data_IF_529364779862
#
_entry.id   IF_529364779862
#
_cell.length_a   1.000
_cell.length_b   1.000
_cell.length_c   1.000
_cell.angle_alpha   90.00
_cell.angle_beta   90.00
_cell.angle_gamma   90.00
#
_symmetry.space_group_name_H-M   'P 1'
#
loop_
_entity.id
_entity.type
_entity.pdbx_description
1 polymer ?
#
# COMPACT_ATOMS: atom_id res chain seq x y z
N UNK A 1 46.30 22.25 -16.28
CA UNK A 1 44.74 22.38 -16.11
C UNK A 1 44.15 21.31 -15.62
N UNK A 2 43.78 21.46 -14.40
CA UNK A 2 43.15 20.91 -13.50
C UNK A 2 41.49 20.71 -13.54
N UNK A 3 41.04 20.06 -13.97
CA UNK A 3 39.39 19.50 -14.25
C UNK A 3 39.25 18.90 -12.96
N UNK A 4 38.74 19.37 -11.80
CA UNK A 4 38.62 19.10 -10.63
C UNK A 4 36.57 18.33 -11.02
N UNK A 5 36.49 17.31 -12.10
CA UNK A 5 35.69 16.36 -11.99
C UNK A 5 34.82 16.15 -10.52
N UNK A 6 34.12 17.13 -9.98
CA UNK A 6 33.22 16.90 -8.94
C UNK A 6 32.50 15.50 -8.79
N UNK A 7 33.41 14.08 -8.59
CA UNK A 7 32.86 12.71 -8.12
C UNK A 7 31.30 13.47 -6.77
N UNK A 8 30.19 13.97 -7.54
CA UNK A 8 29.12 14.17 -7.11
C UNK A 8 28.55 12.45 -6.71
N UNK A 9 29.32 12.43 -5.44
CA UNK A 9 28.33 11.06 -4.40
C UNK A 9 27.28 10.32 -5.09
N UNK A 10 27.62 9.02 -5.40
CA UNK A 10 26.38 8.46 -5.93
C UNK A 10 25.44 8.10 -4.53
N UNK A 11 24.95 8.78 -3.34
CA UNK A 11 24.19 9.05 -2.51
C UNK A 11 23.74 9.55 -2.98
N UNK A 12 23.24 11.17 -4.10
CA UNK A 12 22.56 11.75 -4.23
C UNK A 12 21.18 11.37 -4.23
N UNK A 13 20.78 10.27 -5.31
CA UNK A 13 19.40 9.68 -5.50
C UNK A 13 18.86 8.76 -4.39
N UNK A 14 19.59 8.45 -3.78
CA UNK A 14 19.32 7.55 -2.19
C UNK A 14 18.16 8.99 -1.51
N UNK A 15 19.17 10.14 -0.87
CA UNK A 15 18.65 10.74 -0.40
C UNK A 15 17.83 11.77 -1.07
N UNK A 16 17.58 12.03 -1.95
CA UNK A 16 16.18 12.53 -3.04
C UNK A 16 14.55 11.32 -2.58
N UNK A 17 15.06 9.96 -2.43
CA UNK A 17 14.15 8.98 -2.42
C UNK A 17 13.42 8.73 -1.03
N UNK A 18 15.02 9.00 0.04
CA UNK A 18 14.35 8.68 1.49
C UNK A 18 13.69 10.30 1.64
N UNK A 19 14.04 11.54 0.92
CA UNK A 19 13.02 12.72 1.20
C UNK A 19 11.64 13.19 0.64
N UNK A 20 11.94 12.41 -0.59
CA UNK A 20 10.10 12.21 -0.90
C UNK A 20 9.40 11.13 -0.44
N UNK A 21 9.82 10.34 0.24
CA UNK A 21 9.16 9.43 1.05
C UNK A 21 8.63 10.04 2.18
N UNK A 22 9.88 10.81 3.04
CA UNK A 22 9.36 11.52 4.20
C UNK A 22 8.38 12.71 4.15
N UNK A 23 8.63 13.33 2.95
CA UNK A 23 7.98 14.10 2.54
C UNK A 23 6.42 13.84 2.51
N UNK A 24 6.17 12.83 1.37
CA UNK A 24 4.99 12.42 1.44
C UNK A 24 3.65 11.97 2.64
N UNK A 25 5.15 10.91 3.20
CA UNK A 25 4.36 10.32 4.91
C UNK A 25 4.04 11.64 5.71
N UNK A 26 4.82 12.66 5.87
CA UNK A 26 4.12 14.25 6.24
C UNK A 26 3.29 14.70 6.04
N UNK A 27 2.34 14.75 4.39
CA UNK A 27 1.56 15.10 3.93
C UNK A 27 0.53 14.20 4.07
N UNK A 28 0.58 13.19 4.23
CA UNK A 28 -0.27 11.96 4.42
C UNK A 28 -0.96 12.16 6.24
N UNK A 29 0.24 12.43 7.15
CA UNK A 29 -0.16 12.26 8.41
C UNK A 29 -0.95 13.76 8.83
N UNK A 30 -0.57 14.93 7.71
CA UNK A 30 -1.38 15.96 7.95
C UNK A 30 -2.73 16.11 7.42
N UNK A 31 -2.90 15.56 6.45
CA UNK A 31 -4.51 15.05 5.80
C UNK A 31 -5.33 14.54 6.72
N UNK A 32 -4.72 13.62 7.31
CA UNK A 32 -5.50 12.85 7.98
C UNK A 32 -5.59 13.15 9.92
N UNK A 33 -4.32 13.83 10.35
CA UNK A 33 -4.41 14.10 11.59
C UNK A 33 -5.66 15.96 11.87
N UNK A 34 -5.60 16.62 10.69
CA UNK A 34 -6.58 17.40 10.24
C UNK A 34 -8.21 17.51 10.51
N UNK A 35 -8.43 15.87 10.20
CA UNK A 35 -9.73 15.03 10.41
C UNK A 35 -11.18 16.41 9.39
N UNK A 36 -9.92 16.60 8.72
CA UNK A 36 -11.16 17.59 7.53
C UNK A 36 -12.54 16.92 7.00
N UNK A 37 -12.43 15.70 6.92
CA UNK A 37 -13.74 15.01 6.67
C UNK A 37 -14.26 13.91 7.55
N UNK A 38 -15.79 13.56 7.58
CA UNK A 38 -16.58 12.63 8.01
C UNK A 38 -15.76 11.05 8.21
N UNK A 39 -16.00 10.52 8.80
CA UNK A 39 -15.37 8.83 9.11
C UNK A 39 -15.49 8.22 8.02
N UNK A 40 -16.86 8.46 7.60
CA UNK A 40 -16.13 7.46 6.20
C UNK A 40 -15.52 7.56 5.00
N UNK A 41 -15.63 9.32 4.59
CA UNK A 41 -14.90 9.72 3.70
C UNK A 41 -12.92 9.85 3.76
N UNK A 42 -12.90 10.02 5.43
CA UNK A 42 -11.77 9.55 5.73
C UNK A 42 -10.62 8.19 5.40
N UNK A 43 -11.65 7.39 5.78
CA UNK A 43 -11.24 6.04 5.47
C UNK A 43 -10.70 5.38 4.23
N UNK A 44 -11.58 5.82 3.14
CA UNK A 44 -11.84 6.08 1.98
C UNK A 44 -9.88 6.83 1.71
N UNK A 45 -10.10 7.93 2.12
CA UNK A 45 -8.72 9.14 1.69
C UNK A 45 -7.38 8.23 2.37
N UNK A 46 -7.72 7.55 3.45
CA UNK A 46 -6.34 7.24 4.25
C UNK A 46 -5.80 6.02 3.20
N UNK A 47 -6.88 4.97 3.17
CA UNK A 47 -6.35 4.08 1.73
C UNK A 47 -5.85 4.47 0.68
N UNK A 48 -6.55 5.84 -0.09
CA UNK A 48 -5.53 6.22 -1.00
C UNK A 48 -4.64 6.34 -1.28
N UNK A 49 -4.58 7.14 0.10
CA UNK A 49 -3.00 7.76 0.44
C UNK A 49 -1.93 6.34 0.74
N UNK A 50 -2.70 5.57 1.46
CA UNK A 50 -1.58 3.95 1.92
C UNK A 50 -0.99 3.53 0.87
N UNK A 51 -2.17 3.58 -0.31
CA UNK A 51 -1.55 3.17 -1.49
C UNK A 51 -0.42 3.72 -2.54
N UNK A 52 -0.83 5.23 -2.54
CA UNK A 52 0.01 5.91 -2.95
C UNK A 52 1.32 6.01 -2.28
N UNK A 53 1.53 5.96 -0.95
CA UNK A 53 2.79 6.37 0.04
C UNK A 53 3.45 4.90 -0.71
N UNK A 54 2.77 3.25 -0.43
CA UNK A 54 3.01 2.14 -0.67
C UNK A 54 4.12 2.30 -2.43
N UNK A 55 3.61 2.76 -3.51
CA UNK A 55 3.92 2.83 -4.92
C UNK A 55 5.28 3.71 -4.46
N UNK A 56 5.01 5.04 -3.85
CA UNK A 56 6.54 5.64 -3.41
C UNK A 56 8.16 4.83 -3.18
N UNK A 57 7.37 4.34 -2.11
CA UNK A 57 8.35 3.66 -1.00
C UNK A 57 9.06 2.70 -2.11
N UNK A 58 7.77 1.65 -2.64
CA UNK A 58 8.41 0.75 -3.81
C UNK A 58 9.26 1.13 -5.09
N UNK A 59 8.63 2.50 -5.50
CA UNK A 59 9.44 3.15 -6.88
C UNK A 59 10.91 3.52 -6.58
N UNK A 60 11.11 4.21 -4.91
CA UNK A 60 12.30 4.66 -4.23
C UNK A 60 13.12 3.62 -3.32
N UNK A 61 12.33 2.61 -2.81
CA UNK A 61 13.24 2.04 -1.99
C UNK A 61 13.73 0.71 -2.69
N UNK A 62 13.42 -0.02 -3.89
CA UNK A 62 13.27 -0.91 -5.17
C UNK A 62 14.43 0.05 -6.15
N UNK A 63 15.02 0.90 -5.97
CA UNK A 63 15.83 1.79 -6.66
C UNK A 63 17.00 0.72 -7.35
N UNK A 64 16.30 0.50 -8.68
CA UNK A 64 16.77 -0.54 -10.00
C UNK A 64 18.07 0.16 -10.56
N UNK A 65 19.21 -0.58 -10.45
CA UNK A 65 20.28 0.72 -10.49
C UNK A 65 20.38 1.01 -11.38
N UNK A 66 20.72 2.62 -11.28
CA UNK A 66 20.69 3.72 -12.47
C UNK A 66 22.80 3.37 -12.44
N UNK A 67 22.27 2.01 -13.34
CA UNK A 67 23.35 1.44 -14.34
C UNK A 67 22.93 1.31 -16.07
N UNK A 68 23.42 2.21 -16.57
CA UNK A 68 23.18 2.46 -18.05
C UNK A 68 22.99 1.46 -18.99
N UNK A 69 23.02 -0.01 -18.07
CA UNK A 69 22.65 -1.22 -19.03
C UNK A 69 21.53 -1.85 -18.67
N UNK A 70 20.81 -1.76 -17.40
CA UNK A 70 19.65 -2.28 -16.95
C UNK A 70 18.48 -2.91 -17.05
N UNK A 71 18.09 -2.88 -18.34
CA UNK A 71 16.62 -3.15 -19.08
C UNK A 71 15.87 -4.63 -18.17
N UNK A 72 16.66 -5.36 -17.93
CA UNK A 72 16.48 -6.05 -16.82
C UNK A 72 15.51 -6.52 -15.44
N UNK A 73 16.40 -4.69 -15.27
CA UNK A 73 16.08 -4.63 -13.64
C UNK A 73 14.60 -3.64 -13.54
N UNK A 74 14.48 -3.36 -14.89
CA UNK A 74 12.65 -2.64 -15.34
C UNK A 74 11.95 -4.00 -15.35
N UNK A 75 12.40 -4.89 -15.73
CA UNK A 75 11.25 -5.57 -15.89
C UNK A 75 11.19 -6.33 -14.64
N UNK A 76 11.73 -6.86 -13.83
CA UNK A 76 11.85 -7.11 -12.48
C UNK A 76 10.59 -6.28 -11.66
N UNK A 77 11.24 -4.98 -11.81
CA UNK A 77 10.11 -3.89 -11.26
C UNK A 77 8.90 -3.94 -11.23
N UNK A 78 8.25 -4.23 -12.93
CA UNK A 78 7.03 -4.28 -13.24
C UNK A 78 6.77 -5.18 -12.74
N UNK A 79 7.59 -6.74 -12.86
CA UNK A 79 7.04 -8.01 -12.19
C UNK A 79 6.69 -7.82 -10.62
N UNK A 80 7.46 -6.83 -10.26
CA UNK A 80 6.97 -7.30 -8.66
C UNK A 80 5.59 -6.25 -8.53
N UNK A 81 5.41 -5.10 -9.59
CA UNK A 81 4.26 -3.98 -9.07
C UNK A 81 3.10 -5.39 -9.31
N UNK A 82 3.03 -6.24 -10.47
CA UNK A 82 1.28 -6.61 -11.29
C UNK A 82 1.36 -7.82 -9.94
N UNK A 83 2.54 -8.44 -9.13
CA UNK A 83 2.65 -9.33 -8.24
C UNK A 83 1.45 -8.56 -6.87
N UNK A 84 2.27 -7.67 -6.79
CA UNK A 84 1.49 -6.57 -5.81
C UNK A 84 0.06 -6.26 -5.71
N UNK A 85 -0.50 -6.02 -7.12
CA UNK A 85 -1.83 -5.41 -7.36
C UNK A 85 -2.57 -7.00 -7.09
N UNK A 86 -1.89 -8.12 -7.94
CA UNK A 86 -2.98 -9.39 -7.68
C UNK A 86 -2.48 -9.71 -6.17
N UNK A 87 -2.26 -9.64 -5.80
CA UNK A 87 -2.04 -9.94 -3.82
C UNK A 87 -2.90 -8.72 -2.97
N UNK A 88 -3.02 -7.50 -3.25
CA UNK A 88 -3.72 -6.67 -2.70
C UNK A 88 -5.41 -6.51 -3.30
N UNK A 89 -5.78 -6.71 -4.43
CA UNK A 89 -6.67 -6.77 -4.94
C UNK A 89 -7.55 -7.87 -4.63
N UNK A 90 -6.42 -9.56 -5.04
CA UNK A 90 -6.76 -10.80 -4.84
C UNK A 90 -7.22 -10.70 -3.22
N UNK A 91 -6.40 -10.16 -2.23
CA UNK A 91 -6.51 -10.97 -0.93
C UNK A 91 -7.93 -9.80 -0.43
N UNK A 92 -8.46 -8.34 -0.94
CA UNK A 92 -9.77 -7.55 -0.43
C UNK A 92 -10.82 -8.66 -1.23
N UNK A 93 -10.98 -9.39 -2.37
CA UNK A 93 -11.80 -9.88 -2.88
C UNK A 93 -12.06 -11.36 -2.47
N UNK A 94 -11.00 -11.29 -1.82
CA UNK A 94 -11.39 -13.25 -0.52
C UNK A 94 -11.86 -13.34 0.43
N UNK A 95 -11.58 -11.96 0.85
CA UNK A 95 -11.71 -11.49 2.37
C UNK A 95 -13.28 -11.26 1.93
N UNK A 96 -13.87 -10.42 0.96
CA UNK A 96 -15.27 -10.06 0.88
C UNK A 96 -15.96 -11.39 0.25
N UNK A 97 -15.13 -12.20 -0.79
CA UNK A 97 -16.01 -13.50 -0.82
C UNK A 97 -16.08 -14.42 0.03
N UNK A 98 -15.42 -14.65 0.94
CA UNK A 98 -15.33 -15.67 2.46
C UNK A 98 -16.01 -15.05 3.15
N UNK A 99 -16.30 -13.62 3.43
CA UNK A 99 -16.86 -12.98 4.42
C UNK A 99 -18.74 -12.94 3.84
N UNK A 100 -18.78 -13.56 2.18
CA UNK A 100 -20.17 -13.30 1.68
C UNK A 100 -20.59 -15.11 1.75
N UNK A 101 -19.83 -15.63 2.32
CA UNK A 101 -20.03 -17.07 2.45
C UNK A 101 -20.16 -17.78 3.88
N UNK A 102 -19.70 -16.72 4.55
CA UNK A 102 -19.61 -17.22 6.07
C UNK A 102 -20.95 -16.86 6.78
N UNK A 103 -21.74 -17.61 7.30
CA UNK A 103 -22.57 -17.31 8.18
C UNK A 103 -23.22 -16.31 8.28
N UNK A 104 -23.70 -15.49 8.57
CA UNK A 104 -23.39 -13.96 9.10
C UNK A 104 -24.10 -13.62 11.15
N UNK A 105 -23.33 -13.39 11.71
CA UNK A 105 -23.59 -13.54 13.01
C UNK A 105 -25.20 -13.34 13.36
N UNK A 106 -25.91 -12.50 12.95
CA UNK A 106 -27.28 -12.81 12.86
C UNK A 106 -27.67 -14.00 12.60
N UNK A 107 -27.36 -14.59 11.34
CA UNK A 107 -28.14 -16.17 10.87
C UNK A 107 -27.69 -17.31 12.13
N UNK A 108 -26.48 -16.89 12.82
CA UNK A 108 -25.72 -17.56 13.85
C UNK A 108 -27.11 -17.56 14.99
N UNK A 109 -27.39 -16.33 15.26
CA UNK A 109 -28.37 -15.97 16.46
C UNK A 109 -29.57 -16.63 16.11
N UNK A 110 -30.09 -16.66 15.38
CA UNK A 110 -31.38 -17.46 14.83
C UNK A 110 -31.59 -18.82 14.79
N UNK A 111 -30.30 -19.21 14.26
CA UNK A 111 -30.39 -20.87 14.62
C UNK A 111 -30.16 -21.67 16.39
N UNK A 112 -29.26 -20.69 17.02
CA UNK A 112 -29.62 -20.51 18.51
C UNK A 112 -30.38 -20.50 18.87
N UNK A 113 -31.37 -19.30 18.70
CA UNK A 113 -32.48 -19.44 19.56
C UNK A 113 -33.48 -20.53 18.93
N UNK A 114 -33.76 -21.00 17.81
CA UNK A 114 -34.68 -21.75 16.99
C UNK A 114 -33.99 -23.16 17.72
N UNK A 115 -32.68 -23.44 17.96
CA UNK A 115 -32.58 -24.75 18.80
C UNK A 115 -32.71 -24.80 19.87
N UNK A 116 -32.37 -23.58 20.95
CA UNK A 116 -33.12 -23.62 21.98
C UNK A 116 -34.86 -23.84 22.51
N UNK A 117 -35.34 -23.13 21.43
CA UNK A 117 -36.76 -23.12 21.36
C UNK A 117 -36.77 -24.57 21.08
N UNK A 118 -36.46 -25.71 20.59
CA UNK A 118 -36.78 -27.05 20.11
C UNK A 118 -36.53 -27.95 21.33
N UNK A 119 -35.44 -27.56 22.52
CA UNK A 119 -35.28 -28.58 23.50
C UNK A 119 -35.74 -28.58 24.53
N UNK A 120 -37.59 -28.55 24.62
CA UNK A 120 -37.94 -28.78 25.31
C UNK A 120 -39.66 -29.50 24.92
#
# INVERSE_FOLDING_TARGET
>A
MQKTEFHSATVMPYVIGFLSAITLTLLAYFIVTMELLSGNMAAWVIMGLAAVQLMVQLVFFLHLGRDKKSRWNVASFYFMLIVLLIIVIGSLWIMENLNYNMMTPDQMNEHMLKESSKGF
#
